data_IF_520619348474
#
_entry.id   IF_520619348474
#
_cell.length_a   1.000
_cell.length_b   1.000
_cell.length_c   1.000
_cell.angle_alpha   90.00
_cell.angle_beta   90.00
_cell.angle_gamma   90.00
#
_symmetry.space_group_name_H-M   'P 1'
#
loop_
_entity.id
_entity.type
_entity.pdbx_description
1 polymer ?
#
# COMPACT_ATOMS: atom_id res chain seq x y z
N UNK A 1 10.70 1.58 0.52
CA UNK A 1 10.46 0.70 -0.86
C UNK A 1 8.71 0.68 -0.35
N UNK A 2 7.17 0.60 -1.07
CA UNK A 2 5.97 0.75 -1.04
C UNK A 2 5.56 -0.76 -0.36
N UNK A 3 4.30 -0.39 0.67
CA UNK A 3 3.99 -1.26 1.18
C UNK A 3 3.33 -2.41 0.25
N UNK A 4 2.83 -2.01 -0.94
CA UNK A 4 1.99 -2.41 -1.65
C UNK A 4 3.07 -3.45 -3.11
N UNK A 5 4.08 -2.85 -2.92
CA UNK A 5 5.25 -3.67 -3.25
C UNK A 5 5.39 -4.76 -2.79
N UNK A 6 5.84 -4.63 -2.13
CA UNK A 6 6.03 -6.02 -0.65
C UNK A 6 5.03 -6.59 -0.53
N UNK A 7 3.59 -6.69 -0.85
CA UNK A 7 2.55 -7.54 -1.05
C UNK A 7 2.64 -8.25 -2.44
N UNK A 8 3.32 -7.39 -3.14
CA UNK A 8 3.35 -7.78 -4.63
C UNK A 8 4.64 -9.00 -4.66
N UNK A 9 5.61 -8.45 -4.11
CA UNK A 9 6.89 -9.38 -4.43
C UNK A 9 7.46 -10.21 -3.37
N UNK A 10 6.31 -10.45 -2.04
CA UNK A 10 6.61 -11.09 -1.33
C UNK A 10 6.26 -13.02 -1.87
N UNK A 11 6.79 -13.97 -1.43
CA UNK A 11 6.59 -15.06 -1.54
C UNK A 11 5.72 -15.78 -1.03
N UNK A 12 4.38 -14.75 -0.66
CA UNK A 12 2.61 -15.19 -0.29
C UNK A 12 2.24 -16.32 -1.03
N UNK A 13 1.78 -17.57 -0.09
CA UNK A 13 1.02 -18.63 -0.59
C UNK A 13 -0.25 -17.85 -1.60
N UNK A 14 -1.25 -19.02 -1.71
CA UNK A 14 -2.40 -18.63 -2.40
C UNK A 14 -3.31 -17.82 -1.41
N UNK A 15 -3.78 -18.09 -0.16
CA UNK A 15 -4.73 -17.51 0.27
C UNK A 15 -3.96 -16.35 0.98
N UNK A 16 -2.80 -15.61 1.56
CA UNK A 16 -1.98 -15.09 2.17
C UNK A 16 -2.42 -13.63 0.48
N UNK A 17 -2.09 -14.01 -0.70
CA UNK A 17 -2.27 -13.69 -2.11
C UNK A 17 -3.69 -12.80 -2.21
N UNK A 18 -4.64 -14.17 -1.59
CA UNK A 18 -6.01 -13.06 -1.90
C UNK A 18 -6.38 -12.55 -0.64
N UNK A 19 -5.71 -12.66 0.88
CA UNK A 19 -5.78 -11.68 1.59
C UNK A 19 -5.35 -10.05 1.39
N UNK A 20 -3.95 -10.39 0.73
CA UNK A 20 -3.33 -8.48 0.31
C UNK A 20 -4.00 -8.53 -0.73
N UNK A 21 -4.52 -9.14 -1.74
CA UNK A 21 -5.38 -8.30 -2.77
C UNK A 21 -6.72 -7.85 -2.13
N UNK A 22 -7.37 -8.23 -1.14
CA UNK A 22 -8.56 -7.87 -0.82
C UNK A 22 -8.36 -6.19 0.11
N UNK A 23 -7.05 -6.38 0.75
CA UNK A 23 -6.52 -5.23 1.65
C UNK A 23 -6.48 -4.13 0.58
N UNK A 24 -5.72 -4.51 -0.51
CA UNK A 24 -5.37 -3.82 -1.99
C UNK A 24 -6.27 -3.08 -2.62
N UNK A 25 -7.58 -3.57 -2.43
CA UNK A 25 -8.59 -3.50 -3.18
C UNK A 25 -9.55 -2.79 -2.41
N UNK A 26 -9.60 -3.05 -1.44
CA UNK A 26 -10.45 -1.89 -0.18
C UNK A 26 -9.24 -1.06 0.20
N UNK A 27 -8.23 -0.71 -0.13
CA UNK A 27 -7.28 0.46 0.36
C UNK A 27 -8.33 1.57 1.05
N UNK A 28 -9.28 2.56 0.53
CA UNK A 28 -10.07 3.71 1.05
C UNK A 28 -11.06 2.87 2.38
N UNK A 29 -11.23 2.07 2.40
CA UNK A 29 -11.91 1.76 3.39
C UNK A 29 -10.98 0.87 4.78
N UNK A 30 -9.92 0.49 4.37
CA UNK A 30 -8.99 0.00 5.48
C UNK A 30 -8.86 0.28 7.02
N UNK A 31 -9.02 1.69 6.96
CA UNK A 31 -9.11 2.37 8.30
C UNK A 31 -10.89 1.79 8.70
N UNK A 32 -12.07 1.55 8.03
CA UNK A 32 -12.57 0.25 9.07
C UNK A 32 -12.43 -1.00 9.13
N UNK A 33 -11.64 -1.49 8.23
CA UNK A 33 -11.66 -3.38 8.11
C UNK A 33 -11.10 -3.24 9.11
N UNK A 34 -11.54 -4.64 9.77
CA UNK A 34 -11.43 -5.55 11.19
C UNK A 34 -10.73 -6.65 10.25
N UNK A 35 -9.58 -7.45 11.16
CA UNK A 35 -9.48 -8.96 10.84
C UNK A 35 -10.25 -9.70 10.33
N UNK A 36 -11.42 -9.81 11.10
CA UNK A 36 -12.46 -10.78 10.98
C UNK A 36 -13.64 -10.59 10.12
N UNK A 37 -13.49 -8.69 9.56
CA UNK A 37 -14.39 -8.40 8.07
C UNK A 37 -13.13 -8.91 6.92
N UNK A 38 -11.66 -8.84 6.89
CA UNK A 38 -11.09 -9.10 6.04
C UNK A 38 -11.01 -10.82 5.81
N UNK A 39 -10.91 -11.58 7.04
CA UNK A 39 -11.51 -12.89 6.94
C UNK A 39 -12.43 -13.40 6.16
N UNK A 40 -13.57 -12.64 6.45
CA UNK A 40 -14.97 -12.96 5.98
C UNK A 40 -14.41 -12.79 4.42
N UNK A 41 -14.51 -11.63 4.36
CA UNK A 41 -14.47 -11.50 2.93
C UNK A 41 -13.53 -12.11 1.70
N UNK A 42 -12.71 -12.90 2.58
CA UNK A 42 -11.55 -13.69 1.41
C UNK A 42 -11.73 -15.02 2.04
N UNK A 43 -13.16 -15.54 2.64
CA UNK A 43 -13.20 -17.16 3.11
C UNK A 43 -12.21 -17.57 3.64
N UNK A 44 -11.04 -16.55 4.83
CA UNK A 44 -10.20 -17.19 5.55
C UNK A 44 -10.61 -17.18 7.15
N UNK A 45 -9.27 -17.32 7.88
CA UNK A 45 -9.34 -16.74 9.22
C UNK A 45 -8.86 -15.69 9.81
N UNK A 46 -9.15 -14.80 10.48
CA UNK A 46 -8.54 -13.50 10.98
C UNK A 46 -7.14 -14.23 11.77
N UNK A 47 -6.93 -15.06 12.30
CA UNK A 47 -5.30 -15.61 12.08
C UNK A 47 -4.32 -15.46 10.81
N UNK A 48 -5.15 -16.24 10.09
CA UNK A 48 -4.38 -16.11 8.76
C UNK A 48 -3.68 -13.97 8.00
N UNK A 49 -4.79 -13.38 8.41
CA UNK A 49 -4.87 -12.43 8.06
C UNK A 49 -3.24 -11.62 9.10
N UNK A 50 -3.63 -12.54 10.47
CA UNK A 50 -2.33 -12.01 11.30
C UNK A 50 -0.81 -12.08 11.12
N UNK A 51 -1.08 -13.30 10.68
CA UNK A 51 0.21 -14.16 10.07
C UNK A 51 0.69 -13.73 8.67
N UNK A 52 -0.07 -13.31 8.23
CA UNK A 52 0.49 -12.33 6.70
C UNK A 52 1.18 -10.80 7.45
N UNK A 53 0.55 -10.43 8.27
CA UNK A 53 1.17 -9.00 8.84
C UNK A 53 2.58 -9.48 9.35
N UNK A 54 2.83 -10.35 10.23
CA UNK A 54 4.13 -11.10 10.68
C UNK A 54 5.03 -11.10 9.43
N UNK A 55 4.19 -11.92 8.49
CA UNK A 55 5.35 -12.58 7.21
C UNK A 55 5.88 -11.25 6.65
N UNK A 56 4.61 -10.01 6.51
CA UNK A 56 5.45 -9.15 5.82
C UNK A 56 6.43 -8.05 7.00
N UNK A 57 6.40 -8.30 8.04
CA UNK A 57 7.19 -7.83 9.05
C UNK A 57 6.72 -7.19 10.11
N UNK A 58 5.72 -7.55 9.91
CA UNK A 58 4.51 -5.88 11.05
C UNK A 58 4.63 -7.01 12.30
N UNK A 59 3.95 -6.63 13.55
CA UNK A 59 3.52 -7.05 14.58
C UNK A 59 1.80 -7.77 14.81
N UNK A 60 1.56 -7.19 13.88
CA UNK A 60 0.30 -7.66 13.89
C UNK A 60 -0.21 -6.88 12.50
N UNK A 61 -1.95 -6.84 12.44
CA UNK A 61 -2.26 -6.11 11.64
C UNK A 61 -3.06 -4.99 11.88
N UNK A 62 -2.77 -4.57 12.86
CA UNK A 62 -2.98 -2.81 13.30
C UNK A 62 -1.80 -2.35 12.91
N UNK A 63 -0.64 -2.68 12.77
CA UNK A 63 0.49 -1.95 12.72
C UNK A 63 0.81 -2.40 11.64
N UNK A 64 0.58 -2.97 10.37
CA UNK A 64 0.40 -3.12 9.04
C UNK A 64 -0.49 -2.06 8.35
N UNK A 65 -1.91 -1.97 9.08
CA UNK A 65 -2.58 -1.19 9.06
C UNK A 65 -2.27 0.39 9.11
N UNK A 66 -1.68 0.88 10.49
CA UNK A 66 -1.58 1.78 10.57
C UNK A 66 -0.09 2.47 9.51
N UNK A 67 0.67 1.70 9.12
CA UNK A 67 1.73 1.79 8.07
C UNK A 67 0.97 2.02 6.77
N UNK A 68 0.29 1.20 6.38
CA UNK A 68 -0.69 1.56 5.25
C UNK A 68 -1.06 2.90 5.30
N UNK A 69 -1.95 3.05 6.28
CA UNK A 69 -2.45 4.34 6.50
C UNK A 69 -1.79 5.75 5.83
N UNK A 70 -0.66 5.81 6.99
CA UNK A 70 0.37 6.69 6.63
C UNK A 70 1.10 6.92 5.20
N UNK A 71 1.41 5.70 4.45
CA UNK A 71 1.55 5.68 3.28
C UNK A 71 0.99 6.12 2.13
N UNK A 72 -0.92 5.89 2.51
CA UNK A 72 -1.37 6.79 1.57
C UNK A 72 -1.92 7.59 1.89
N UNK A 73 -1.84 8.63 3.10
CA UNK A 73 -1.70 9.57 3.74
C UNK A 73 -0.21 10.60 2.61
N UNK A 74 0.96 10.13 2.96
CA UNK A 74 1.98 10.36 2.00
C UNK A 74 1.90 10.64 0.66
N UNK A 75 1.24 9.40 -0.26
CA UNK A 75 1.43 9.72 -1.84
C UNK A 75 0.42 10.93 -1.92
N UNK A 76 -0.74 10.70 -1.14
CA UNK A 76 -2.21 11.78 -1.44
C UNK A 76 -1.63 13.09 -1.14
N UNK A 77 -0.93 13.05 0.44
CA UNK A 77 -0.14 14.62 0.33
C UNK A 77 1.29 14.81 -0.85
N UNK A 78 1.41 13.97 -1.00
CA UNK A 78 3.03 15.18 -2.29
C UNK A 78 2.21 14.90 -3.37
N UNK A 79 1.26 14.51 -4.27
CA UNK A 79 0.43 14.38 -5.12
C UNK A 79 -0.15 15.61 -5.15
N UNK A 80 -0.99 16.09 -3.86
CA UNK A 80 -1.35 17.84 -3.64
C UNK A 80 -0.52 18.90 -3.71
N UNK A 81 0.69 18.72 -3.69
CA UNK A 81 1.83 19.25 -2.92
C UNK A 81 3.42 19.36 -4.24
N UNK A 82 2.65 18.41 -5.27
CA UNK A 82 3.64 18.84 -6.50
C UNK A 82 3.69 20.44 -6.78
N UNK A 83 4.49 21.06 -6.96
CA UNK A 83 4.91 22.68 -7.23
C UNK A 83 5.62 22.21 -7.85
N UNK A 84 5.02 22.31 -9.46
CA UNK A 84 5.76 21.55 -10.51
C UNK A 84 7.16 22.39 -10.51
N UNK A 85 7.56 23.87 -10.42
CA UNK A 85 8.36 23.99 -10.27
C UNK A 85 9.25 24.65 -9.35
N UNK A 86 9.16 23.56 -8.47
CA UNK A 86 10.53 23.26 -7.97
C UNK A 86 11.98 22.48 -7.97
N UNK A 87 12.35 22.83 -8.70
CA UNK A 87 13.70 22.10 -9.33
C UNK A 87 14.00 20.55 -8.31
N UNK A 88 14.14 19.50 -9.00
CA UNK A 88 14.56 18.03 -8.40
C UNK A 88 15.78 18.34 -7.60
N UNK A 89 16.03 18.19 -6.30
CA UNK A 89 16.35 18.13 -5.78
C UNK A 89 16.37 16.95 -5.15
N UNK A 90 18.20 16.15 -4.41
CA UNK A 90 18.44 15.03 -4.42
C UNK A 90 17.99 13.83 -3.18
N UNK A 91 17.14 14.74 -2.29
CA UNK A 91 15.62 13.65 -1.61
C UNK A 91 14.87 13.52 -2.09
N UNK A 92 14.42 14.07 -3.58
CA UNK A 92 12.64 13.38 -4.19
C UNK A 92 13.47 11.92 -4.46
N UNK A 93 12.48 10.54 -3.44
CA UNK A 93 12.40 9.84 -3.88
C UNK A 93 11.92 9.30 -5.43
N UNK A 94 12.17 8.25 -6.24
CA UNK A 94 12.27 7.90 -7.79
C UNK A 94 10.70 8.15 -8.17
N UNK A 95 9.89 7.97 -7.23
CA UNK A 95 8.07 8.11 -7.59
C UNK A 95 7.71 9.64 -7.87
N UNK A 96 8.26 10.64 -7.65
CA UNK A 96 8.62 12.04 -7.86
C UNK A 96 9.04 11.98 -9.63
N UNK A 97 9.60 11.29 -10.38
CA UNK A 97 10.17 11.04 -11.33
C UNK A 97 9.37 10.28 -12.33
N UNK A 98 8.46 9.58 -11.85
CA UNK A 98 7.37 8.81 -12.83
C UNK A 98 6.30 9.57 -13.02
N UNK A 99 5.61 10.33 -12.32
CA UNK A 99 4.56 11.22 -12.26
C UNK A 99 4.69 12.14 -13.11
N UNK A 100 5.81 12.84 -13.71
CA UNK A 100 6.54 13.85 -14.55
C UNK A 100 6.75 13.36 -15.66
N UNK A 101 7.09 11.78 -15.73
CA UNK A 101 7.03 11.01 -16.78
C UNK A 101 5.30 10.76 -18.06
N UNK A 102 4.20 10.65 -16.62
CA UNK A 102 3.34 10.51 -17.02
C UNK A 102 2.67 11.85 -17.59
N UNK A 103 3.05 12.91 -17.80
CA UNK A 103 2.51 14.52 -17.72
C UNK A 103 3.14 14.43 -19.24
N UNK A 104 4.68 14.19 -19.40
CA UNK A 104 4.83 14.75 -20.58
C UNK A 104 4.60 13.58 -21.75
N UNK A 105 4.09 12.11 -21.40
CA UNK A 105 3.44 11.10 -22.43
C UNK A 105 2.03 11.55 -22.55
N UNK A 106 1.66 12.55 -22.29
CA UNK A 106 0.01 12.88 -22.77
C UNK A 106 0.55 14.08 -23.93
N UNK A 107 1.58 14.57 -23.67
CA UNK A 107 1.52 15.36 -24.92
C UNK A 107 2.48 15.09 -26.21
N UNK A 108 2.51 13.62 -26.47
CA UNK A 108 3.44 13.56 -27.78
C UNK A 108 2.30 12.56 -28.67
#
# INVERSE_FOLDING_TARGET
>A
MLLINRMENASLTRIEKDIAQYIIEHKEEIEKLSTHAIAKGTYTSSSAVIRLAHKLGFEGYNDLKKRYLEEQAYLNSNFQNIDVNIPFSQDNNIMSVAGAIKEVMIES
#
